data_IF_783292149237
#
_entry.id   IF_783292149237
#
_cell.length_a   1.000
_cell.length_b   1.000
_cell.length_c   1.000
_cell.angle_alpha   90.00
_cell.angle_beta   90.00
_cell.angle_gamma   90.00
#
_symmetry.space_group_name_H-M   'P 1'
#
loop_
_entity.id
_entity.type
_entity.pdbx_description
1 polymer ?
#
# COMPACT_ATOMS: atom_id res chain seq x y z
N UNK A 1 16.58 6.35 28.19
CA UNK A 1 16.96 7.92 28.46
C UNK A 1 16.03 9.09 28.11
N UNK A 2 15.37 9.50 29.17
CA UNK A 2 14.49 10.36 28.75
C UNK A 2 15.43 11.46 28.41
N UNK A 3 14.27 12.32 26.83
CA UNK A 3 14.81 13.53 26.58
C UNK A 3 14.34 14.56 27.26
N UNK A 4 13.09 14.83 28.14
CA UNK A 4 12.69 15.52 28.97
C UNK A 4 12.83 15.25 30.34
N UNK A 5 13.16 16.92 31.10
CA UNK A 5 12.85 16.65 32.05
C UNK A 5 12.25 18.03 32.77
N UNK A 6 11.97 18.63 33.79
CA UNK A 6 11.81 20.09 34.87
C UNK A 6 12.85 20.22 35.53
N UNK A 7 13.94 21.55 34.93
CA UNK A 7 14.65 22.57 35.71
C UNK A 7 14.00 23.49 36.46
N UNK A 8 13.47 23.21 38.02
CA UNK A 8 13.19 23.95 38.57
C UNK A 8 11.84 24.87 38.16
N UNK A 9 10.38 23.74 37.71
CA UNK A 9 9.62 23.68 37.06
C UNK A 9 9.31 24.15 35.68
N UNK A 10 10.74 24.46 35.27
CA UNK A 10 10.33 24.93 33.36
C UNK A 10 10.76 23.73 33.24
N UNK A 11 9.82 23.36 32.18
CA UNK A 11 10.06 21.73 31.30
C UNK A 11 11.40 21.94 30.11
N UNK A 12 11.85 21.42 29.74
CA UNK A 12 13.10 21.28 29.18
C UNK A 12 13.38 19.78 28.23
N UNK A 13 13.57 20.34 26.67
CA UNK A 13 13.83 19.49 26.11
C UNK A 13 15.61 19.23 25.23
N UNK A 14 15.56 17.96 25.56
CA UNK A 14 17.12 18.09 25.74
C UNK A 14 17.85 18.23 24.26
N UNK A 15 16.55 17.57 23.09
CA UNK A 15 17.42 17.48 21.69
C UNK A 15 17.18 19.07 21.54
N UNK A 16 16.47 19.98 21.93
CA UNK A 16 16.64 21.19 21.25
C UNK A 16 17.57 22.86 21.62
N UNK A 17 18.20 22.34 22.73
CA UNK A 17 19.21 22.75 22.98
C UNK A 17 20.61 22.97 22.74
N UNK A 18 21.03 23.81 22.18
CA UNK A 18 22.42 24.23 21.67
C UNK A 18 23.44 23.55 22.98
N UNK A 19 24.66 23.59 22.43
CA UNK A 19 25.90 23.36 23.06
C UNK A 19 25.76 23.98 24.41
N UNK A 20 25.78 25.37 24.67
CA UNK A 20 25.93 26.41 25.52
C UNK A 20 24.74 26.62 26.40
N UNK A 21 23.68 25.76 26.18
CA UNK A 21 22.30 25.80 26.67
C UNK A 21 22.26 24.95 27.59
N UNK A 22 22.81 23.48 27.31
CA UNK A 22 23.34 22.32 27.68
C UNK A 22 23.75 22.68 29.01
N UNK A 23 25.19 23.06 28.47
CA UNK A 23 26.14 23.82 29.70
C UNK A 23 25.44 24.24 31.32
N UNK A 24 24.79 25.39 30.75
CA UNK A 24 24.33 26.31 31.44
C UNK A 24 23.31 25.30 32.37
N UNK A 25 23.05 24.81 31.52
CA UNK A 25 21.53 23.91 32.43
C UNK A 25 22.39 23.02 33.48
N UNK A 26 23.36 22.18 33.06
CA UNK A 26 24.75 21.59 33.95
C UNK A 26 24.98 22.36 34.71
N UNK A 27 25.12 23.72 35.10
CA UNK A 27 25.94 24.56 35.89
C UNK A 27 24.52 24.55 36.98
N UNK A 28 23.36 25.16 36.47
CA UNK A 28 22.41 25.40 37.16
C UNK A 28 21.82 24.34 38.13
N UNK A 29 21.77 23.00 37.12
CA UNK A 29 21.66 21.42 38.03
C UNK A 29 22.78 21.65 39.41
N UNK A 30 23.87 21.63 39.11
CA UNK A 30 25.06 21.67 40.42
C UNK A 30 24.93 22.73 40.92
N UNK A 31 24.39 24.07 40.70
CA UNK A 31 24.50 24.85 41.61
C UNK A 31 22.98 24.04 43.06
N UNK A 32 22.43 23.48 42.52
CA UNK A 32 21.55 22.82 43.50
C UNK A 32 19.80 22.86 43.07
N UNK A 33 19.45 23.51 41.81
CA UNK A 33 18.31 23.63 41.43
C UNK A 33 18.13 22.24 41.19
N UNK A 34 16.28 21.61 41.61
CA UNK A 34 16.11 20.86 41.17
C UNK A 34 15.50 20.13 39.51
N UNK A 35 16.15 19.16 39.55
CA UNK A 35 16.00 18.74 38.06
C UNK A 35 14.90 17.74 38.02
N UNK A 36 13.88 17.19 37.62
CA UNK A 36 12.79 16.18 37.78
C UNK A 36 12.50 15.87 36.75
N UNK A 37 12.38 14.34 36.71
CA UNK A 37 12.36 13.28 34.92
C UNK A 37 10.64 13.63 35.22
N UNK A 38 9.96 13.22 34.03
CA UNK A 38 8.74 13.33 33.58
C UNK A 38 7.87 12.66 34.26
N UNK A 39 8.43 11.50 35.24
CA UNK A 39 7.80 10.89 36.31
C UNK A 39 7.61 11.21 37.67
N UNK A 40 8.46 12.46 37.50
CA UNK A 40 8.63 13.03 39.04
C UNK A 40 9.87 12.85 40.05
N UNK A 41 10.82 12.24 39.46
CA UNK A 41 11.53 11.48 40.21
C UNK A 41 12.84 12.49 40.29
N UNK A 42 13.90 12.79 40.81
CA UNK A 42 15.28 13.43 40.96
C UNK A 42 16.31 12.60 39.75
N UNK A 43 16.15 13.53 38.59
CA UNK A 43 16.77 13.73 37.50
C UNK A 43 18.85 13.84 37.78
N UNK A 44 19.17 13.23 36.58
CA UNK A 44 20.61 14.01 35.96
C UNK A 44 20.66 14.22 34.66
N UNK A 45 21.40 15.11 34.15
CA UNK A 45 21.80 15.40 32.56
C UNK A 45 23.27 14.85 32.62
N UNK A 46 22.68 14.10 31.00
CA UNK A 46 23.84 13.35 30.79
C UNK A 46 24.16 13.36 29.17
N UNK A 47 25.05 13.07 28.99
CA UNK A 47 25.57 13.04 27.08
C UNK A 47 26.04 11.34 27.11
N UNK A 48 25.63 10.57 25.93
CA UNK A 48 25.97 9.43 25.41
C UNK A 48 27.57 9.44 24.34
N UNK A 49 28.04 8.14 24.38
CA UNK A 49 29.19 8.10 23.96
C UNK A 49 29.17 8.73 22.05
N UNK A 50 27.80 8.54 21.99
CA UNK A 50 27.43 9.35 20.52
C UNK A 50 27.22 10.79 20.66
N UNK A 51 27.64 11.70 21.48
CA UNK A 51 26.65 12.56 21.57
C UNK A 51 25.82 13.27 22.07
N UNK A 52 24.59 12.42 22.13
CA UNK A 52 23.31 12.64 22.28
C UNK A 52 23.24 13.11 23.72
N UNK A 53 22.29 14.19 24.16
CA UNK A 53 22.32 14.81 25.54
C UNK A 53 20.62 14.48 26.19
N UNK A 54 20.80 13.77 26.70
CA UNK A 54 19.79 13.29 27.52
C UNK A 54 19.73 13.36 29.54
N UNK A 55 18.43 12.83 29.73
CA UNK A 55 17.99 12.84 31.19
C UNK A 55 18.17 11.13 31.99
N UNK A 56 18.58 11.32 33.17
CA UNK A 56 19.00 9.86 33.92
C UNK A 56 18.37 10.38 34.76
N UNK A 57 17.45 8.88 35.47
CA UNK A 57 17.23 8.76 37.23
C UNK A 57 18.53 9.03 38.02
N UNK A 58 18.73 9.35 39.21
CA UNK A 58 19.99 9.71 39.80
C UNK A 58 19.87 8.02 40.60
N UNK A 59 20.63 7.74 41.25
CA UNK A 59 20.95 6.14 41.73
C UNK A 59 20.26 6.22 42.84
N UNK A 60 19.12 5.34 43.15
CA UNK A 60 18.77 4.77 43.97
C UNK A 60 16.96 5.67 43.77
N UNK A 61 16.52 6.15 42.42
CA UNK A 61 15.50 6.17 42.44
C UNK A 61 14.54 5.33 41.81
N UNK A 62 13.71 4.66 42.96
CA UNK A 62 12.89 3.90 41.46
C UNK A 62 11.29 4.29 41.30
N UNK A 63 10.80 3.56 39.65
CA UNK A 63 10.60 4.30 38.81
C UNK A 63 10.23 3.23 38.00
N UNK A 64 9.30 2.42 38.11
CA UNK A 64 8.24 1.59 37.46
C UNK A 64 7.87 2.35 35.92
N UNK A 65 7.82 3.52 35.83
CA UNK A 65 7.41 4.27 34.90
C UNK A 65 8.31 4.14 33.37
N UNK A 66 9.76 4.23 33.68
CA UNK A 66 10.57 4.03 32.78
C UNK A 66 11.44 2.59 32.86
N UNK A 67 10.83 1.36 32.61
CA UNK A 67 11.31 0.43 32.79
C UNK A 67 12.24 0.11 31.44
N UNK A 68 13.54 0.20 31.66
CA UNK A 68 14.53 -0.51 30.62
C UNK A 68 15.24 1.04 29.90
N UNK A 69 16.57 0.37 29.78
CA UNK A 69 17.01 1.92 29.22
C UNK A 69 16.61 1.69 27.82
N UNK A 70 16.26 3.51 27.12
CA UNK A 70 15.47 3.57 25.66
C UNK A 70 17.08 3.74 24.98
N UNK A 71 16.81 2.82 23.84
CA UNK A 71 17.93 3.16 23.21
C UNK A 71 18.24 4.14 21.86
N UNK A 72 18.51 4.24 21.47
CA UNK A 72 19.20 5.60 20.46
C UNK A 72 18.42 5.55 19.24
N UNK A 73 17.75 4.54 19.02
CA UNK A 73 16.94 3.98 17.83
C UNK A 73 15.40 4.70 18.16
N UNK A 74 15.24 4.60 19.44
CA UNK A 74 14.42 4.48 19.94
C UNK A 74 13.86 6.47 20.27
N UNK A 75 15.01 6.94 20.52
CA UNK A 75 14.99 8.38 20.90
C UNK A 75 15.11 9.09 19.54
N UNK A 76 15.79 8.62 18.26
CA UNK A 76 15.75 9.25 17.16
C UNK A 76 14.07 9.02 16.56
N UNK A 77 13.28 8.34 16.71
CA UNK A 77 12.34 7.72 16.18
C UNK A 77 11.03 8.81 16.92
N UNK A 78 11.45 8.65 18.03
CA UNK A 78 10.56 9.90 18.93
C UNK A 78 10.69 11.13 18.67
N UNK A 79 11.79 11.89 18.38
CA UNK A 79 12.57 12.93 17.56
C UNK A 79 11.20 13.10 16.45
N UNK A 80 11.18 11.94 15.54
CA UNK A 80 10.83 12.00 14.16
C UNK A 80 9.62 12.34 14.01
N UNK A 81 8.90 11.69 14.69
CA UNK A 81 6.97 11.67 15.56
C UNK A 81 6.77 13.19 15.72
N UNK A 82 7.52 13.86 16.36
CA UNK A 82 7.23 14.95 16.60
C UNK A 82 7.92 15.91 15.67
N UNK A 83 8.65 15.84 14.63
CA UNK A 83 8.81 16.80 13.61
C UNK A 83 7.49 16.37 12.45
N UNK A 84 7.31 15.37 11.96
CA UNK A 84 6.32 15.07 11.41
C UNK A 84 4.62 15.40 11.59
N UNK A 85 4.50 15.01 13.47
CA UNK A 85 3.51 15.61 13.85
C UNK A 85 2.84 17.36 13.60
N UNK A 86 4.60 17.85 13.77
CA UNK A 86 4.51 19.40 13.67
C UNK A 86 4.19 19.43 12.23
N UNK A 87 4.74 19.17 11.13
CA UNK A 87 4.30 18.88 9.93
C UNK A 87 2.77 18.76 9.23
N UNK A 88 2.34 17.79 10.01
CA UNK A 88 0.97 17.46 9.83
C UNK A 88 0.01 18.38 10.44
N UNK A 89 0.35 19.84 10.95
CA UNK A 89 -0.02 20.83 12.22
C UNK A 89 -0.89 20.53 13.15
N UNK A 90 -0.03 20.08 13.84
CA UNK A 90 -0.41 19.56 15.26
C UNK A 90 0.32 19.82 16.17
N UNK A 91 0.12 20.55 17.22
CA UNK A 91 1.52 20.67 18.16
C UNK A 91 1.74 19.19 18.78
N UNK A 92 2.93 19.16 19.31
CA UNK A 92 3.79 18.08 19.31
C UNK A 92 4.88 18.28 20.64
N UNK A 93 4.51 17.45 21.46
CA UNK A 93 5.69 17.09 22.91
C UNK A 93 6.02 16.17 23.06
N UNK A 94 7.40 15.72 23.56
CA UNK A 94 8.18 14.97 23.87
C UNK A 94 7.39 14.16 25.51
N UNK A 95 7.53 13.00 25.61
CA UNK A 95 7.38 12.56 27.33
C UNK A 95 6.43 13.17 28.05
N UNK A 96 4.88 13.55 27.54
CA UNK A 96 4.04 13.82 28.36
C UNK A 96 3.21 13.00 29.02
N UNK A 97 3.53 13.20 30.73
CA UNK A 97 2.78 12.12 31.67
C UNK A 97 0.94 12.90 31.78
N UNK A 98 0.40 11.49 32.26
CA UNK A 98 -0.34 11.47 32.21
C UNK A 98 -0.86 12.81 33.49
N UNK A 99 -1.87 13.70 33.85
CA UNK A 99 -1.78 14.45 35.26
C UNK A 99 -2.00 13.74 36.29
N UNK A 100 -2.07 12.22 36.16
CA UNK A 100 -1.76 11.68 37.79
C UNK A 100 -0.73 11.06 37.68
N UNK A 101 0.22 11.18 36.13
CA UNK A 101 1.41 10.55 35.92
C UNK A 101 1.65 8.63 36.36
N UNK A 102 0.47 7.96 35.82
CA UNK A 102 0.48 6.96 35.48
C UNK A 102 0.84 6.30 34.10
N UNK A 103 1.07 6.78 33.59
CA UNK A 103 1.60 6.40 31.95
C UNK A 103 1.93 8.70 31.08
N UNK A 104 3.19 7.20 30.49
CA UNK A 104 3.85 8.93 29.97
C UNK A 104 3.45 8.64 28.07
N UNK A 105 3.23 9.51 26.91
CA UNK A 105 3.14 9.26 26.24
C UNK A 105 4.79 9.60 25.52
N UNK A 106 4.93 8.86 24.45
CA UNK A 106 6.50 9.28 23.92
C UNK A 106 6.61 10.37 23.38
N UNK A 107 5.38 10.87 22.20
CA UNK A 107 5.40 11.93 22.32
C UNK A 107 3.01 11.97 22.36
N UNK A 108 3.11 13.09 22.47
CA UNK A 108 1.56 13.38 22.57
C UNK A 108 1.44 14.51 21.27
N UNK A 109 0.43 14.13 20.59
CA UNK A 109 -0.07 15.04 19.24
C UNK A 109 -1.08 15.81 19.70
N UNK A 110 -1.56 16.82 19.45
CA UNK A 110 -2.61 17.83 19.79
C UNK A 110 -3.23 18.46 19.00
N UNK A 111 -4.73 18.50 18.63
CA UNK A 111 -5.24 19.33 17.60
C UNK A 111 -6.65 19.92 17.39
N UNK A 112 -6.80 21.02 18.23
CA UNK A 112 -8.11 20.88 18.92
C UNK A 112 -7.98 20.34 20.38
N UNK A 113 -9.30 20.13 20.47
CA UNK A 113 -9.70 18.75 21.15
C UNK A 113 -9.19 17.29 21.57
N UNK A 114 -8.71 17.22 19.77
CA UNK A 114 -8.22 15.86 20.09
C UNK A 114 -6.94 15.63 20.23
N UNK A 115 -6.14 14.14 21.10
CA UNK A 115 -5.33 14.17 21.91
C UNK A 115 -4.75 12.64 21.28
N UNK A 116 -3.69 12.42 20.30
CA UNK A 116 -3.39 11.72 20.02
C UNK A 116 -1.82 11.12 20.69
N UNK A 117 -1.82 10.27 21.38
CA UNK A 117 -0.27 9.43 22.26
C UNK A 117 0.45 8.79 20.70
N UNK A 118 1.94 9.13 20.67
CA UNK A 118 2.34 8.60 19.48
C UNK A 118 3.76 7.50 20.05
N UNK A 119 3.58 6.17 20.58
CA UNK A 119 4.23 5.27 20.78
C UNK A 119 4.82 4.98 19.85
N UNK A 120 6.84 4.71 20.60
CA UNK A 120 7.52 4.05 19.86
C UNK A 120 8.14 2.46 20.78
N UNK A 121 7.89 1.28 20.08
CA UNK A 121 7.65 -0.20 21.20
C UNK A 121 8.97 -0.42 19.95
N UNK A 122 10.05 -0.15 20.42
CA UNK A 122 11.43 -0.87 19.95
C UNK A 122 11.84 -2.32 20.21
N UNK A 123 11.72 -2.55 21.94
CA UNK A 123 11.87 -4.03 22.34
C UNK A 123 10.62 -4.60 22.68
N UNK A 124 10.83 -6.01 22.84
CA UNK A 124 9.62 -7.29 22.79
C UNK A 124 8.89 -6.54 23.85
N UNK A 125 7.66 -7.10 23.12
CA UNK A 125 6.19 -6.36 24.70
C UNK A 125 5.28 -7.49 24.04
N UNK A 126 4.53 -7.60 25.00
CA UNK A 126 3.37 -8.68 25.19
C UNK A 126 2.06 -8.22 24.67
N UNK A 127 1.02 -9.28 23.89
CA UNK A 127 -0.09 -8.75 23.75
C UNK A 127 -1.00 -7.48 24.73
N UNK A 128 -0.78 -8.69 26.45
CA UNK A 128 -1.77 -7.97 27.04
C UNK A 128 -1.09 -6.57 27.36
N UNK A 129 0.18 -6.45 27.17
CA UNK A 129 0.77 -5.07 27.63
C UNK A 129 0.21 -4.11 26.57
N UNK A 130 0.22 -4.44 25.58
CA UNK A 130 0.03 -3.23 24.64
C UNK A 130 -1.48 -3.00 24.65
N UNK A 131 -2.19 -3.65 24.88
CA UNK A 131 -3.58 -3.67 25.14
C UNK A 131 -3.98 -2.83 26.35
N UNK A 132 -3.53 -3.57 27.85
CA UNK A 132 -3.38 -2.71 28.97
C UNK A 132 -3.05 -1.35 28.47
N UNK A 133 -2.05 -0.67 27.91
CA UNK A 133 -1.61 0.56 28.20
C UNK A 133 -2.14 1.38 26.51
N UNK A 134 -2.70 0.31 25.95
CA UNK A 134 -3.60 1.56 24.85
C UNK A 134 -4.97 1.47 25.88
N UNK A 135 -5.66 0.95 26.76
CA UNK A 135 -6.82 0.66 27.54
C UNK A 135 -6.80 2.59 28.48
N UNK A 136 -5.03 2.47 28.93
CA UNK A 136 -4.69 3.57 29.90
C UNK A 136 -5.03 4.78 29.38
N UNK A 137 -4.95 4.94 28.00
CA UNK A 137 -4.90 6.01 26.86
C UNK A 137 -6.29 6.04 26.88
N UNK A 138 -7.04 5.31 26.68
CA UNK A 138 -8.57 5.60 25.94
C UNK A 138 -9.21 5.89 27.47
N UNK A 139 -9.15 5.89 28.59
CA UNK A 139 -10.03 5.91 29.42
C UNK A 139 -9.57 7.38 30.08
N UNK A 140 -8.56 7.88 29.69
CA UNK A 140 -8.49 9.38 29.98
C UNK A 140 -9.06 9.75 28.45
N UNK A 141 -9.65 9.84 27.62
CA UNK A 141 -9.72 10.30 26.31
C UNK A 141 -8.63 10.54 25.24
N UNK A 142 -7.64 10.25 25.19
CA UNK A 142 -6.93 9.92 24.58
C UNK A 142 -6.88 8.72 23.40
N UNK A 143 -6.38 9.34 22.27
CA UNK A 143 -6.38 7.98 20.98
C UNK A 143 -4.68 7.83 20.93
N UNK A 144 -4.40 6.16 20.91
CA UNK A 144 -2.85 6.18 21.10
C UNK A 144 -2.52 5.06 19.42
N UNK A 145 -1.71 5.47 18.90
CA UNK A 145 -0.64 4.66 17.81
C UNK A 145 0.54 4.29 18.31
N UNK A 146 0.36 3.03 17.83
CA UNK A 146 1.98 2.54 17.99
C UNK A 146 2.71 2.03 16.74
N UNK A 147 3.90 2.93 16.93
CA UNK A 147 5.44 2.46 16.32
C UNK A 147 5.99 1.19 16.79
N UNK A 148 6.09 0.32 15.72
CA UNK A 148 6.63 -0.81 17.09
C UNK A 148 7.58 -1.15 16.05
N UNK A 149 8.35 -2.45 15.95
CA UNK A 149 9.80 -3.00 15.80
C UNK A 149 9.27 -4.19 14.80
N UNK A 150 9.36 -4.39 14.16
CA UNK A 150 9.26 -5.78 13.30
C UNK A 150 8.93 -7.19 14.03
N UNK A 151 9.37 -7.64 15.48
CA UNK A 151 9.48 -8.82 15.97
C UNK A 151 8.34 -8.55 17.06
N UNK A 152 7.81 -7.04 17.14
CA UNK A 152 6.46 -6.53 17.62
C UNK A 152 4.96 -6.76 16.87
N UNK A 153 5.33 -6.77 15.57
CA UNK A 153 4.20 -6.75 14.70
C UNK A 153 2.64 -7.45 15.29
N UNK A 154 3.00 -9.05 15.49
CA UNK A 154 1.88 -9.64 15.46
C UNK A 154 1.45 -9.43 17.02
N UNK A 155 2.04 -8.96 18.04
CA UNK A 155 1.81 -8.64 19.45
C UNK A 155 0.77 -7.24 19.22
N UNK A 156 1.12 -6.61 18.70
CA UNK A 156 0.63 -5.11 18.02
C UNK A 156 -0.71 -5.64 17.40
N UNK A 157 -1.10 -6.50 17.26
CA UNK A 157 -2.37 -6.63 15.74
C UNK A 157 -3.22 -6.28 16.61
N UNK A 158 -3.44 -5.81 18.01
CA UNK A 158 -4.89 -5.67 18.31
C UNK A 158 -5.03 -4.77 18.52
N UNK A 159 -4.36 -3.20 18.26
CA UNK A 159 -4.30 -2.30 18.45
C UNK A 159 -4.05 -1.08 17.81
N UNK A 160 -4.18 -0.44 16.93
CA UNK A 160 -3.31 0.75 16.70
C UNK A 160 -2.33 0.77 16.50
N UNK A 161 -1.67 0.18 14.92
CA UNK A 161 0.06 -0.13 14.82
C UNK A 161 0.64 0.06 13.86
N UNK A 162 1.71 0.26 13.39
CA UNK A 162 2.68 0.67 11.96
C UNK A 162 3.73 -0.24 13.13
N UNK A 163 3.99 -1.33 11.44
CA UNK A 163 5.12 -1.99 11.61
C UNK A 163 6.32 -0.41 11.50
N UNK A 164 7.53 -0.41 11.68
CA UNK A 164 9.00 0.26 11.91
C UNK A 164 9.39 -0.50 10.68
N UNK A 165 10.59 -0.40 9.77
CA UNK A 165 11.51 -1.02 9.13
C UNK A 165 12.60 0.36 9.07
N UNK A 166 13.62 -0.06 8.19
CA UNK A 166 15.01 0.32 8.13
C UNK A 166 15.88 0.38 9.67
N UNK A 167 16.76 1.42 9.64
CA UNK A 167 18.37 2.10 10.53
C UNK A 167 18.12 3.17 10.68
N UNK A 168 18.53 3.46 12.00
CA UNK A 168 19.04 5.37 11.87
C UNK A 168 19.35 6.01 11.06
N UNK A 169 18.67 6.98 10.71
CA UNK A 169 18.56 7.81 9.08
C UNK A 169 18.47 7.26 8.07
N UNK A 170 17.72 6.01 7.77
CA UNK A 170 16.79 5.39 6.85
C UNK A 170 15.75 4.98 7.46
N UNK A 171 15.18 5.26 7.87
CA UNK A 171 13.39 4.79 8.91
C UNK A 171 12.00 4.73 7.69
N UNK A 172 11.50 3.92 7.49
CA UNK A 172 10.59 3.89 6.72
C UNK A 172 9.40 3.11 7.49
N UNK A 173 8.29 3.47 7.06
CA UNK A 173 6.45 2.94 7.08
C UNK A 173 6.49 1.31 5.65
N UNK A 174 6.45 0.45 6.39
CA UNK A 174 5.57 -0.28 5.21
C UNK A 174 4.21 -0.56 5.09
N UNK A 175 3.71 0.32 4.31
CA UNK A 175 1.98 0.62 4.02
C UNK A 175 1.88 -0.16 2.85
N UNK A 176 0.48 -1.53 3.46
CA UNK A 176 -0.02 -1.73 2.46
C UNK A 176 -1.05 -0.60 1.52
N UNK A 177 -0.68 -0.67 0.57
CA UNK A 177 -0.85 -0.23 -0.65
C UNK A 177 -2.62 -0.83 -1.60
N UNK A 178 -3.32 -0.34 -2.46
CA UNK A 178 -4.45 -1.13 -2.88
C UNK A 178 -3.86 -1.92 -4.42
N UNK A 179 -2.61 -1.61 -4.29
CA UNK A 179 -1.84 -2.43 -5.41
C UNK A 179 -1.09 -3.61 -4.89
N UNK A 180 -0.94 -4.18 -3.23
CA UNK A 180 -0.38 -5.18 -3.12
C UNK A 180 -0.78 -5.49 -1.71
N UNK A 181 -1.28 -6.68 -1.39
CA UNK A 181 -1.83 -7.49 -0.24
C UNK A 181 -0.49 -8.18 0.76
N UNK A 182 0.39 -8.17 -0.06
CA UNK A 182 2.10 -9.12 0.29
C UNK A 182 3.26 -8.11 0.24
N UNK A 183 3.15 -7.21 -1.09
CA UNK A 183 4.41 -6.05 -0.90
C UNK A 183 4.07 -5.03 -0.30
N UNK A 184 5.02 -4.43 0.35
CA UNK A 184 4.61 -3.22 1.42
C UNK A 184 5.13 -1.97 0.47
N UNK A 185 4.51 -0.79 0.16
CA UNK A 185 5.23 0.21 -0.39
C UNK A 185 5.86 1.22 0.74
N UNK A 186 7.04 0.95 0.82
CA UNK A 186 8.22 1.65 2.20
C UNK A 186 8.10 3.30 1.57
N UNK A 187 7.55 3.85 2.70
CA UNK A 187 7.42 5.05 2.66
C UNK A 187 8.47 5.87 3.74
N UNK A 188 9.26 6.87 3.60
CA UNK A 188 9.75 7.64 5.09
C UNK A 188 8.91 7.75 5.79
N UNK A 189 9.31 7.52 6.75
CA UNK A 189 8.91 7.45 8.13
C UNK A 189 8.21 8.67 8.61
N UNK A 190 8.83 9.70 8.35
CA UNK A 190 8.34 11.37 8.58
C UNK A 190 7.18 11.50 7.66
N UNK A 191 6.81 10.93 6.28
CA UNK A 191 6.11 11.08 5.32
C UNK A 191 4.78 10.24 5.65
N UNK A 192 5.02 9.16 5.92
CA UNK A 192 4.20 8.33 6.24
C UNK A 192 3.01 8.54 8.00
N UNK A 193 3.85 9.27 8.53
CA UNK A 193 3.24 9.85 9.94
C UNK A 193 2.53 11.08 9.56
N UNK A 194 3.22 11.76 8.76
CA UNK A 194 2.15 13.58 8.33
C UNK A 194 1.02 12.67 7.72
N UNK A 195 1.23 11.17 6.66
CA UNK A 195 -0.40 11.26 6.00
C UNK A 195 -1.17 10.62 7.39
N UNK A 196 -0.73 10.00 8.43
CA UNK A 196 -1.55 9.09 9.23
C UNK A 196 -2.07 9.83 10.15
N UNK A 197 -1.36 11.02 10.54
CA UNK A 197 -1.94 12.21 11.48
C UNK A 197 -2.86 13.11 10.75
N UNK A 198 -3.25 13.22 9.16
CA UNK A 198 -4.10 13.55 8.46
C UNK A 198 -5.38 12.74 8.36
N UNK A 199 -5.12 11.47 8.61
CA UNK A 199 -6.50 10.71 8.52
C UNK A 199 -6.50 10.56 7.08
N UNK A 200 -5.48 10.49 6.22
CA UNK A 200 -5.45 10.23 4.65
C UNK A 200 -5.56 9.15 4.56
N UNK A 201 -6.40 8.41 5.19
CA UNK A 201 -7.20 6.85 4.47
C UNK A 201 -7.98 7.02 3.16
N UNK A 202 -8.11 5.91 2.30
CA UNK A 202 -9.01 6.34 1.22
C UNK A 202 -9.80 4.74 0.70
N UNK A 203 -10.67 4.68 1.36
CA UNK A 203 -11.61 3.15 0.91
C UNK A 203 -11.43 2.55 -0.74
N UNK A 204 -11.21 3.69 -1.67
CA UNK A 204 -11.11 3.05 -2.90
C UNK A 204 -9.85 4.12 -3.66
N UNK A 205 -9.19 3.11 -4.66
CA UNK A 205 -8.25 4.18 -5.30
C UNK A 205 -8.62 4.46 -6.67
N UNK A 206 -8.01 5.34 -7.68
CA UNK A 206 -8.38 5.30 -8.54
C UNK A 206 -7.46 5.48 -9.94
N UNK A 207 -7.52 3.78 -10.33
CA UNK A 207 -6.37 3.36 -11.35
C UNK A 207 -6.64 4.17 -12.42
N UNK A 208 -5.64 4.20 -13.25
CA UNK A 208 -6.07 4.06 -14.34
C UNK A 208 -4.71 3.90 -15.73
N UNK A 209 -5.05 2.75 -16.11
CA UNK A 209 -4.61 1.27 -17.02
C UNK A 209 -3.10 2.52 -18.05
N UNK A 210 -2.03 2.16 -17.61
CA UNK A 210 -0.54 2.34 -18.21
C UNK A 210 -0.22 1.57 -19.50
N UNK A 211 -0.34 0.39 -19.32
CA UNK A 211 -0.31 -0.71 -19.55
C UNK A 211 -0.89 -2.32 -20.08
N UNK A 212 -1.50 -3.15 -20.40
CA UNK A 212 -2.24 -4.32 -20.25
C UNK A 212 -1.69 -5.86 -21.30
N UNK A 213 -1.83 -6.94 -20.28
CA UNK A 213 -1.64 -8.22 -21.20
C UNK A 213 -2.69 -8.87 -21.60
N UNK A 214 -2.34 -9.36 -22.60
CA UNK A 214 -3.65 -9.95 -23.59
C UNK A 214 -2.50 -11.21 -24.02
N UNK A 215 -4.18 -12.51 -23.87
CA UNK A 215 -4.03 -13.37 -24.31
C UNK A 215 -4.33 -13.35 -25.73
N UNK A 216 -3.54 -14.02 -26.92
CA UNK A 216 -3.75 -14.58 -28.27
C UNK A 216 -3.39 -15.86 -28.47
N UNK A 217 -4.02 -16.44 -28.67
CA UNK A 217 -3.83 -17.44 -29.77
C UNK A 217 -4.54 -17.26 -31.20
N UNK A 218 -3.87 -18.19 -32.01
CA UNK A 218 -4.04 -18.61 -33.61
C UNK A 218 -4.87 -19.66 -33.69
N UNK A 219 -5.98 -19.40 -34.82
CA UNK A 219 -6.66 -21.10 -34.62
C UNK A 219 -7.17 -21.14 -36.25
N UNK A 220 -7.60 -21.80 -36.73
CA UNK A 220 -8.08 -21.72 -38.21
C UNK A 220 -9.57 -22.33 -38.25
N UNK A 221 -10.15 -21.55 -39.06
CA UNK A 221 -11.38 -21.65 -39.18
C UNK A 221 -11.80 -23.30 -39.60
N UNK A 222 -12.95 -23.50 -38.61
CA UNK A 222 -13.52 -24.83 -38.85
C UNK A 222 -14.47 -25.14 -40.02
N UNK A 223 -14.88 -24.41 -40.20
CA UNK A 223 -15.20 -24.42 -41.80
C UNK A 223 -14.51 -24.66 -43.19
N UNK A 224 -14.89 -25.66 -43.20
CA UNK A 224 -13.93 -26.38 -44.60
C UNK A 224 -13.63 -25.20 -45.90
N UNK A 225 -14.78 -24.45 -46.10
CA UNK A 225 -15.05 -23.54 -47.48
C UNK A 225 -14.29 -22.17 -46.93
N UNK A 226 -14.00 -22.22 -45.40
CA UNK A 226 -12.96 -20.61 -45.41
C UNK A 226 -11.99 -20.91 -44.84
N UNK A 227 -11.62 -22.07 -44.05
CA UNK A 227 -10.48 -22.60 -43.50
C UNK A 227 -9.34 -21.44 -43.35
N UNK A 228 -9.61 -20.11 -43.21
CA UNK A 228 -8.48 -19.06 -43.30
C UNK A 228 -7.58 -19.28 -41.48
N UNK A 229 -6.60 -19.07 -41.19
CA UNK A 229 -6.30 -18.50 -39.84
C UNK A 229 -7.03 -16.79 -39.36
N UNK A 230 -7.55 -17.04 -38.18
CA UNK A 230 -7.24 -15.55 -37.81
C UNK A 230 -7.08 -15.83 -35.75
N UNK A 231 -6.98 -14.75 -35.21
CA UNK A 231 -6.41 -14.44 -33.52
C UNK A 231 -7.76 -14.66 -32.78
N UNK A 232 -7.85 -15.43 -31.71
CA UNK A 232 -8.48 -14.98 -30.76
C UNK A 232 -7.59 -14.26 -29.75
N UNK A 233 -8.22 -13.49 -28.91
CA UNK A 233 -7.37 -12.49 -27.73
C UNK A 233 -8.20 -12.51 -26.59
N UNK A 234 -7.62 -12.21 -25.23
CA UNK A 234 -8.90 -11.98 -24.21
C UNK A 234 -7.68 -11.24 -23.45
N UNK A 235 -8.44 -10.25 -22.53
CA UNK A 235 -8.04 -9.62 -21.64
C UNK A 235 -7.26 -10.11 -20.21
N UNK A 236 -6.07 -10.05 -19.65
CA UNK A 236 -5.66 -10.94 -18.65
C UNK A 236 -5.59 -10.11 -17.11
N UNK A 237 -4.57 -8.92 -17.68
CA UNK A 237 -4.16 -8.25 -16.16
C UNK A 237 -3.62 -6.67 -17.15
N UNK A 238 -3.95 -5.95 -16.21
CA UNK A 238 -3.94 -4.54 -16.18
C UNK A 238 -2.84 -3.80 -15.16
N UNK A 239 -1.80 -3.44 -15.79
CA UNK A 239 -0.60 -2.41 -15.46
C UNK A 239 -1.48 -1.11 -15.10
N UNK A 240 -1.68 -0.93 -13.68
CA UNK A 240 -2.41 0.33 -13.55
C UNK A 240 -1.20 1.73 -12.65
N UNK A 241 -1.98 2.64 -12.81
CA UNK A 241 -1.43 3.75 -11.85
C UNK A 241 -1.91 4.20 -11.33
N UNK A 242 -2.22 4.55 -9.44
CA UNK A 242 -3.35 5.37 -9.02
C UNK A 242 -3.03 6.83 -9.27
N UNK A 243 -4.50 7.40 -8.76
CA UNK A 243 -4.55 9.14 -8.57
C UNK A 243 -3.10 9.49 -7.25
N UNK A 244 -3.09 8.69 -6.57
CA UNK A 244 -2.41 8.48 -5.32
C UNK A 244 -0.87 8.13 -5.79
N UNK A 245 -0.75 7.77 -7.02
CA UNK A 245 0.90 7.86 -7.61
C UNK A 245 1.53 6.52 -7.39
N UNK A 246 0.37 5.17 -7.15
CA UNK A 246 1.16 3.96 -7.05
C UNK A 246 0.42 3.33 -7.85
N UNK A 247 1.91 2.32 -8.08
CA UNK A 247 2.01 1.82 -10.07
C UNK A 247 2.04 0.07 -9.35
N UNK A 248 1.72 -0.17 -10.75
CA UNK A 248 1.51 -2.43 -9.98
C UNK A 248 0.89 -2.82 -11.30
N UNK A 249 0.47 -4.24 -10.89
CA UNK A 249 -0.49 -4.82 -11.80
C UNK A 249 -1.49 -5.50 -11.41
N UNK A 250 -2.68 -5.19 -11.53
CA UNK A 250 -4.21 -5.77 -11.38
C UNK A 250 -4.21 -7.21 -12.27
N UNK A 251 -4.04 -8.24 -11.90
CA UNK A 251 -4.31 -10.16 -12.22
C UNK A 251 -5.25 -10.06 -12.08
N UNK A 252 -5.81 -10.61 -13.40
CA UNK A 252 -7.11 -11.02 -13.41
C UNK A 252 -6.88 -12.34 -13.58
N UNK A 253 -7.57 -13.42 -11.94
CA UNK A 253 -7.81 -14.58 -11.99
C UNK A 253 -8.80 -15.12 -12.64
N UNK A 254 -8.85 -16.11 -13.84
CA UNK A 254 -9.68 -16.63 -13.95
C UNK A 254 -9.69 -18.55 -13.75
N UNK A 255 -10.90 -18.62 -13.40
CA UNK A 255 -10.70 -20.31 -13.42
C UNK A 255 -11.63 -20.36 -14.95
N UNK A 256 -11.06 -22.38 -15.45
CA UNK A 256 -11.17 -22.36 -16.50
C UNK A 256 -12.62 -22.17 -17.45
N UNK A 257 -13.59 -22.54 -16.72
CA UNK A 257 -15.16 -22.08 -16.86
C UNK A 257 -15.60 -20.58 -16.76
N UNK A 258 -14.92 -20.11 -16.34
CA UNK A 258 -15.40 -18.70 -15.47
C UNK A 258 -16.00 -17.50 -16.75
N UNK A 259 -15.37 -17.88 -17.66
CA UNK A 259 -15.50 -16.80 -18.89
C UNK A 259 -16.27 -17.59 -20.23
N UNK A 260 -16.79 -18.92 -20.15
CA UNK A 260 -17.72 -20.14 -21.03
C UNK A 260 -19.37 -19.18 -21.05
N UNK A 261 -19.92 -19.04 -21.79
CA UNK A 261 -21.13 -18.95 -22.38
C UNK A 261 -21.23 -17.16 -21.32
N UNK A 262 -20.53 -16.65 -21.25
CA UNK A 262 -21.11 -15.22 -20.91
C UNK A 262 -21.97 -14.30 -21.89
N UNK A 263 -23.24 -14.09 -21.22
CA UNK A 263 -23.87 -12.61 -22.32
C UNK A 263 -23.05 -11.44 -22.31
N UNK A 264 -22.41 -11.38 -21.30
CA UNK A 264 -21.59 -10.08 -21.07
C UNK A 264 -19.78 -10.22 -20.62
N UNK A 265 -18.82 -9.42 -21.71
CA UNK A 265 -17.92 -9.46 -21.55
C UNK A 265 -17.02 -8.18 -21.65
N UNK A 266 -15.75 -7.99 -21.20
CA UNK A 266 -15.06 -6.63 -20.86
C UNK A 266 -14.24 -6.56 -22.25
N UNK A 267 -14.01 -7.53 -22.76
CA UNK A 267 -13.57 -7.72 -24.09
C UNK A 267 -14.89 -7.21 -25.76
N UNK A 268 -16.03 -6.95 -25.57
CA UNK A 268 -16.74 -6.58 -25.64
C UNK A 268 -16.77 -4.90 -25.86
N UNK A 269 -16.63 -4.23 -24.84
CA UNK A 269 -16.40 -3.12 -24.28
C UNK A 269 -15.32 -2.12 -25.25
N UNK A 270 -13.77 -2.56 -24.87
CA UNK A 270 -12.82 -2.70 -25.05
C UNK A 270 -12.41 -2.65 -26.59
N UNK A 271 -13.25 -3.40 -27.58
CA UNK A 271 -12.77 -3.76 -28.52
C UNK A 271 -12.53 -2.67 -30.01
N UNK A 272 -13.12 -1.83 -29.38
CA UNK A 272 -12.88 -0.27 -30.63
C UNK A 272 -11.46 0.21 -30.42
N UNK A 273 -10.63 0.10 -28.81
CA UNK A 273 -9.80 1.06 -28.31
C UNK A 273 -8.72 -0.64 -28.92
N UNK A 274 -9.10 -2.00 -28.43
CA UNK A 274 -7.46 -3.13 -28.92
C UNK A 274 -7.44 -3.00 -30.26
N UNK A 275 -8.56 -3.48 -30.83
CA UNK A 275 -8.78 -4.37 -32.36
C UNK A 275 -7.73 -3.26 -33.38
N UNK A 276 -7.63 -2.33 -33.18
CA UNK A 276 -6.80 -1.25 -34.38
C UNK A 276 -5.54 -1.66 -33.92
N UNK A 277 -5.11 -1.70 -32.85
CA UNK A 277 -3.41 -2.64 -32.46
C UNK A 277 -3.09 -3.56 -32.57
N UNK A 278 -4.42 -4.65 -32.72
CA UNK A 278 -3.85 -6.22 -33.19
C UNK A 278 -3.91 -6.33 -34.61
N UNK A 279 -4.69 -5.63 -35.42
CA UNK A 279 -4.77 -5.47 -36.49
C UNK A 279 -3.86 -4.34 -37.27
N UNK A 280 -3.07 -4.09 -36.80
CA UNK A 280 -1.99 -2.98 -37.38
C UNK A 280 -0.99 -3.89 -38.06
N UNK A 281 -0.85 -3.12 -39.31
CA UNK A 281 0.08 -3.81 -40.40
C UNK A 281 1.44 -4.41 -40.13
N UNK A 282 2.01 -3.77 -38.76
CA UNK A 282 3.01 -4.02 -38.73
C UNK A 282 3.46 -4.91 -37.49
N UNK A 283 1.87 -5.78 -37.21
CA UNK A 283 1.64 -6.81 -36.25
C UNK A 283 1.54 -8.00 -36.99
N UNK A 284 2.53 -9.59 -36.05
CA UNK A 284 2.54 -10.16 -37.35
C UNK A 284 1.44 -11.65 -36.58
N UNK A 285 0.37 -11.11 -36.18
CA UNK A 285 -1.03 -11.58 -36.38
C UNK A 285 -1.92 -11.68 -37.69
N UNK A 286 -2.57 -12.88 -37.50
CA UNK A 286 -3.74 -13.16 -38.60
C UNK A 286 -5.01 -11.75 -38.11
N UNK A 287 -5.95 -11.80 -38.80
CA UNK A 287 -7.06 -10.67 -38.17
C UNK A 287 -7.76 -11.80 -36.97
N UNK A 288 -8.03 -10.20 -36.41
CA UNK A 288 -8.64 -10.77 -34.82
C UNK A 288 -9.94 -11.05 -34.92
N UNK A 289 -10.99 -12.09 -34.16
CA UNK A 289 -11.78 -12.62 -34.26
C UNK A 289 -12.70 -11.23 -32.59
N UNK A 290 -13.91 -10.93 -33.50
CA UNK A 290 -14.80 -10.18 -32.65
C UNK A 290 -15.99 -11.16 -31.72
N UNK A 291 -16.14 -10.54 -30.31
CA UNK A 291 -17.73 -11.14 -29.85
C UNK A 291 -18.50 -10.57 -29.86
N UNK A 292 -19.23 -12.03 -30.77
CA UNK A 292 -20.90 -11.46 -31.16
C UNK A 292 -21.81 -12.40 -30.73
N UNK A 293 -23.47 -11.55 -30.22
CA UNK A 293 -24.00 -12.48 -29.33
C UNK A 293 -24.99 -13.80 -30.72
N UNK A 294 -24.15 -14.78 -30.07
CA UNK A 294 -24.71 -16.16 -31.12
C UNK A 294 -25.35 -17.09 -29.73
N UNK A 295 -26.73 -17.67 -30.99
CA UNK A 295 -27.50 -18.77 -30.36
C UNK A 295 -26.13 -20.08 -30.95
N UNK A 296 -25.60 -20.86 -29.76
CA UNK A 296 -24.70 -22.26 -30.42
C UNK A 296 -26.07 -23.20 -30.34
N UNK A 297 -25.80 -23.82 -31.14
CA UNK A 297 -26.66 -25.07 -31.37
C UNK A 297 -26.48 -26.53 -30.41
N UNK A 298 -24.97 -26.35 -30.47
CA UNK A 298 -24.00 -27.40 -29.56
C UNK A 298 -24.44 -27.38 -27.82
N UNK A 299 -24.27 -26.26 -27.40
CA UNK A 299 -24.47 -25.74 -26.15
C UNK A 299 -25.56 -25.15 -26.11
N UNK A 300 -26.68 -25.15 -26.89
CA UNK A 300 -28.07 -25.24 -26.74
C UNK A 300 -28.06 -23.38 -25.79
N UNK A 301 -27.68 -22.75 -25.98
CA UNK A 301 -27.36 -21.69 -25.38
C UNK A 301 -27.06 -20.03 -26.31
N UNK A 302 -27.52 -19.31 -25.57
CA UNK A 302 -27.16 -18.01 -25.97
C UNK A 302 -25.96 -16.98 -25.61
N UNK A 303 -24.98 -16.85 -26.06
CA UNK A 303 -23.89 -15.55 -25.25
C UNK A 303 -22.94 -15.26 -26.26
N UNK A 304 -22.30 -14.55 -26.02
CA UNK A 304 -20.95 -13.60 -26.80
C UNK A 304 -19.62 -14.72 -27.23
N UNK A 305 -19.69 -15.09 -28.38
CA UNK A 305 -19.20 -16.31 -29.18
C UNK A 305 -18.08 -14.80 -29.80
N UNK A 306 -16.74 -15.44 -30.11
CA UNK A 306 -15.78 -15.58 -30.64
C UNK A 306 -16.30 -16.30 -32.65
N UNK A 307 -16.26 -14.88 -33.27
CA UNK A 307 -16.83 -15.38 -34.70
C UNK A 307 -15.61 -14.89 -35.84
N UNK A 308 -15.32 -15.97 -36.82
CA UNK A 308 -14.03 -16.01 -38.37
C UNK A 308 -14.62 -14.36 -38.32
N UNK A 309 -13.52 -14.14 -38.46
CA UNK A 309 -13.68 -12.48 -39.10
C UNK A 309 -13.72 -12.18 -40.57
N UNK A 310 -13.49 -13.59 -41.23
CA UNK A 310 -13.44 -14.03 -42.69
C UNK A 310 -15.02 -14.22 -43.07
N UNK A 311 -15.91 -14.96 -42.37
CA UNK A 311 -16.64 -16.04 -42.78
C UNK A 311 -17.91 -15.79 -41.66
N UNK A 312 -17.83 -15.26 -40.36
CA UNK A 312 -18.44 -15.12 -39.32
C UNK A 312 -18.69 -16.19 -38.72
N UNK A 313 -18.47 -17.67 -38.90
CA UNK A 313 -18.89 -18.41 -38.38
C UNK A 313 -18.49 -18.64 -36.97
N UNK A 314 -19.71 -19.23 -35.97
CA UNK A 314 -19.05 -19.12 -34.42
C UNK A 314 -18.06 -19.97 -33.61
N UNK A 315 -16.82 -19.42 -33.23
CA UNK A 315 -16.08 -20.60 -32.87
C UNK A 315 -16.78 -20.42 -31.10
N UNK A 316 -17.17 -21.96 -30.80
CA UNK A 316 -17.68 -22.08 -29.41
C UNK A 316 -16.46 -21.70 -28.54
N UNK A 317 -17.03 -21.50 -27.28
CA UNK A 317 -16.20 -21.75 -26.16
C UNK A 317 -15.59 -23.09 -25.34
N UNK A 318 -16.48 -24.03 -26.15
CA UNK A 318 -15.86 -25.68 -25.58
C UNK A 318 -14.90 -25.95 -26.36
N UNK A 319 -14.47 -25.67 -27.41
CA UNK A 319 -13.15 -26.12 -28.67
C UNK A 319 -12.13 -25.15 -27.67
N UNK A 320 -12.41 -24.26 -27.87
CA UNK A 320 -11.83 -22.83 -27.67
C UNK A 320 -10.89 -23.31 -25.84
N UNK A 321 -11.81 -23.44 -25.02
CA UNK A 321 -11.18 -24.14 -23.60
C UNK A 321 -10.78 -25.34 -23.79
N UNK A 322 -11.12 -26.15 -24.17
CA UNK A 322 -10.71 -27.80 -24.08
C UNK A 322 -9.84 -28.11 -25.52
N UNK A 323 -10.16 -27.80 -26.42
CA UNK A 323 -9.62 -28.28 -27.75
C UNK A 323 -7.62 -27.83 -27.81
N UNK A 324 -7.59 -27.67 -26.56
CA UNK A 324 -5.72 -27.58 -26.57
C UNK A 324 -5.36 -26.08 -27.58
N UNK A 325 -6.19 -24.82 -27.35
CA UNK A 325 -5.75 -24.11 -27.72
C UNK A 325 -4.70 -22.86 -27.18
N UNK A 326 -3.50 -22.93 -27.96
CA UNK A 326 -2.35 -22.41 -27.51
C UNK A 326 -2.26 -20.96 -27.61
N UNK A 327 -2.54 -20.56 -26.55
CA UNK A 327 -2.07 -18.99 -25.81
C UNK A 327 -0.82 -18.65 -25.53
N UNK A 328 -1.11 -17.53 -25.76
CA UNK A 328 0.39 -16.57 -25.79
C UNK A 328 0.03 -14.98 -24.95
N UNK A 329 0.36 -14.86 -23.88
CA UNK A 329 0.39 -13.55 -23.07
C UNK A 329 1.63 -12.41 -24.11
N UNK A 330 1.05 -11.56 -24.16
CA UNK A 330 1.58 -10.29 -24.49
C UNK A 330 1.68 -9.07 -23.75
N UNK A 331 2.46 -8.31 -23.89
CA UNK A 331 2.06 -6.78 -23.47
C UNK A 331 2.14 -5.37 -24.18
N UNK A 332 0.98 -4.64 -24.36
CA UNK A 332 0.60 -3.45 -24.77
C UNK A 332 0.73 -2.05 -23.92
N UNK A 333 1.66 -1.65 -24.22
CA UNK A 333 2.36 -0.48 -23.43
C UNK A 333 1.43 0.99 -23.87
N UNK A 334 -0.13 0.51 -23.67
CA UNK A 334 -0.71 1.98 -23.80
C UNK A 334 -1.75 2.06 -22.83
N UNK A 335 -2.56 2.83 -22.65
CA UNK A 335 -3.49 3.40 -22.19
C UNK A 335 -5.33 2.41 -22.46
N UNK A 336 -5.80 1.85 -21.77
CA UNK A 336 -6.86 1.72 -22.10
C UNK A 336 -7.99 1.95 -20.99
N UNK A 337 -9.18 2.47 -21.66
CA UNK A 337 -10.57 3.01 -20.46
C UNK A 337 -11.22 1.83 -20.52
N UNK A 338 -11.16 1.24 -19.16
CA UNK A 338 -11.50 -0.23 -18.76
C UNK A 338 -12.78 0.35 -17.64
N UNK A 339 -13.72 -0.22 -17.07
CA UNK A 339 -14.77 -0.17 -16.36
C UNK A 339 -13.75 -1.16 -15.17
N UNK A 340 -13.52 -0.90 -14.09
CA UNK A 340 -13.20 -1.59 -12.78
C UNK A 340 -14.44 -2.45 -12.03
N UNK A 341 -13.97 -3.53 -11.41
CA UNK A 341 -15.40 -3.87 -10.63
C UNK A 341 -14.69 -3.03 -9.58
N UNK A 342 -16.06 -2.93 -8.39
CA UNK A 342 -15.69 -2.26 -7.10
C UNK A 342 -14.97 -2.91 -6.52
N UNK A 343 -14.76 -3.86 -6.26
CA UNK A 343 -13.82 -4.67 -5.22
C UNK A 343 -11.82 -4.56 -6.34
N UNK A 344 -12.17 -4.44 -6.93
CA UNK A 344 -11.10 -4.40 -8.20
C UNK A 344 -10.41 -3.14 -7.78
N UNK A 345 -11.09 -1.89 -7.40
CA UNK A 345 -10.19 -0.74 -6.94
C UNK A 345 -9.43 -0.89 -5.28
N UNK A 346 -9.07 -2.27 -5.20
CA UNK A 346 -8.40 -1.87 -3.79
C UNK A 346 -8.97 -1.60 -2.67
N UNK A 347 -8.46 -2.13 -1.39
CA UNK A 347 -9.09 -1.79 0.11
C UNK A 347 -8.51 -0.80 0.41
N UNK A 348 -9.25 -0.13 2.23
CA UNK A 348 -8.58 0.91 2.49
C UNK A 348 -7.10 0.94 2.29
N UNK A 349 -6.56 2.29 1.98
CA UNK A 349 -5.00 2.33 1.75
C UNK A 349 -5.09 3.78 2.21
N UNK A 350 -3.64 3.94 2.78
CA UNK A 350 -2.75 5.33 3.13
C UNK A 350 -2.66 6.18 1.28
N UNK A 351 -3.63 7.23 1.30
CA UNK A 351 -3.16 7.88 -0.12
C UNK A 351 -2.81 9.11 -0.11
N UNK A 352 -1.55 8.74 -0.49
CA UNK A 352 -0.40 9.82 -0.96
C UNK A 352 -0.50 10.55 -1.68
N UNK A 353 -0.77 11.57 -1.62
CA UNK A 353 -0.85 12.47 -3.23
C UNK A 353 0.48 13.21 -3.56
N UNK A 354 0.67 12.08 -4.73
CA UNK A 354 2.56 12.32 -5.44
C UNK A 354 1.69 13.37 -6.11
N UNK A 355 1.31 14.28 -6.54
CA UNK A 355 0.84 15.09 -7.70
C UNK A 355 -0.50 15.25 -8.29
N UNK A 356 -1.23 14.56 -7.74
CA UNK A 356 -2.44 14.41 -8.78
C UNK A 356 -3.97 14.03 -8.19
N UNK A 357 -3.66 14.36 -6.62
CA UNK A 357 -4.51 14.68 -5.34
C UNK A 357 -5.12 12.93 -5.19
N UNK A 358 -5.51 13.40 -3.89
CA UNK A 358 -6.33 11.81 -3.51
C UNK A 358 -7.25 11.58 -4.31
N UNK A 359 -7.21 10.45 -3.95
CA UNK A 359 -8.43 9.51 -4.67
C UNK A 359 -9.67 9.65 -3.87
N UNK A 360 -10.72 9.92 -4.93
CA UNK A 360 -12.18 10.22 -4.51
C UNK A 360 -12.41 9.13 -3.53
N UNK A 361 -13.31 9.12 -2.93
CA UNK A 361 -14.77 8.73 -2.32
C UNK A 361 -15.97 8.48 -2.55
N UNK A 362 -16.26 8.74 -3.85
CA UNK A 362 -17.43 8.61 -4.73
C UNK A 362 -17.66 7.25 -4.96
N UNK A 363 -18.67 6.23 -4.47
CA UNK A 363 -18.89 4.85 -4.73
C UNK A 363 -18.85 4.97 -6.32
N UNK A 364 -17.93 3.95 -6.70
CA UNK A 364 -17.93 3.71 -8.30
C UNK A 364 -19.10 3.20 -8.61
N UNK A 365 -20.03 3.97 -9.85
CA UNK A 365 -20.73 3.33 -10.83
C UNK A 365 -20.15 2.46 -11.48
N UNK A 366 -20.78 0.70 -10.83
CA UNK A 366 -20.02 -0.27 -12.06
C UNK A 366 -21.29 -0.54 -12.94
N UNK A 367 -21.38 0.20 -14.27
CA UNK A 367 -21.81 -0.12 -14.98
C UNK A 367 -21.31 -1.74 -15.64
N UNK A 368 -22.42 -2.88 -15.72
CA UNK A 368 -21.69 -4.17 -16.44
C UNK A 368 -21.47 -4.26 -17.95
N UNK A 369 -20.50 -4.37 -18.54
CA UNK A 369 -19.08 -5.47 -17.88
C UNK A 369 -18.04 -4.66 -17.25
N UNK A 370 -17.34 -5.60 -16.04
CA UNK A 370 -16.56 -4.55 -15.39
C UNK A 370 -15.03 -5.45 -15.41
N UNK A 371 -14.02 -5.38 -15.14
CA UNK A 371 -12.87 -5.94 -14.80
C UNK A 371 -12.75 -6.38 -13.18
N UNK A 372 -12.07 -7.47 -13.06
CA UNK A 372 -12.44 -8.66 -13.78
C UNK A 372 -13.41 -9.15 -14.39
N UNK A 373 -13.92 -9.55 -15.22
CA UNK A 373 -15.54 -10.36 -15.57
C UNK A 373 -15.25 -11.88 -15.27
N UNK A 374 -16.69 -12.39 -15.76
CA UNK A 374 -17.02 -13.96 -15.71
C UNK A 374 -17.23 -13.97 -14.03
N UNK A 375 -18.03 -15.25 -14.20
CA UNK A 375 -18.14 -15.98 -12.92
C UNK A 375 -17.30 -16.38 -12.07
N UNK A 376 -17.26 -16.47 -11.13
CA UNK A 376 -16.08 -17.17 -9.96
C UNK A 376 -14.89 -16.43 -10.40
N UNK A 377 -14.43 -15.34 -11.35
CA UNK A 377 -12.93 -15.01 -11.11
C UNK A 377 -13.25 -13.80 -9.90
N UNK A 378 -11.57 -13.49 -9.71
CA UNK A 378 -11.11 -12.94 -8.69
C UNK A 378 -9.95 -12.49 -9.12
N UNK A 379 -9.57 -10.97 -8.65
CA UNK A 379 -8.44 -11.03 -8.87
C UNK A 379 -6.90 -10.91 -7.40
N UNK A 380 -6.07 -10.31 -8.28
CA UNK A 380 -4.20 -10.20 -7.59
C UNK A 380 -4.21 -9.12 -7.70
N UNK A 381 -3.08 -8.44 -6.52
CA UNK A 381 -2.16 -7.54 -6.89
C UNK A 381 -0.56 -7.32 -6.48
N UNK A 382 0.21 -7.20 -7.80
CA UNK A 382 1.32 -7.05 -7.68
C UNK A 382 2.26 -5.90 -7.49
N UNK A 383 3.31 -5.80 -7.32
CA UNK A 383 4.33 -4.52 -7.74
C UNK A 383 5.20 -4.81 -8.88
N UNK A 384 5.20 -6.13 -9.57
CA UNK A 384 5.90 -6.50 -10.98
C UNK A 384 4.85 -5.76 -11.97
N UNK A 385 5.43 -4.73 -12.85
CA UNK A 385 5.18 -4.49 -14.17
C UNK A 385 4.84 -4.94 -15.58
N UNK A 386 3.79 -4.82 -16.05
CA UNK A 386 3.51 -6.03 -17.44
C UNK A 386 4.76 -6.22 -18.37
N UNK A 387 5.04 -4.93 -18.41
CA UNK A 387 6.23 -3.77 -19.30
C UNK A 387 7.86 -4.58 -18.88
N UNK A 388 7.98 -5.15 -18.23
CA UNK A 388 9.29 -5.88 -17.46
C UNK A 388 9.37 -7.01 -17.56
N UNK A 389 8.01 -7.83 -17.76
CA UNK A 389 7.75 -9.22 -17.72
C UNK A 389 7.64 -9.92 -18.75
N UNK A 390 6.87 -9.33 -19.49
CA UNK A 390 5.72 -9.68 -20.93
C UNK A 390 6.70 -9.21 -22.21
N UNK A 391 6.64 -10.13 -23.30
CA UNK A 391 7.32 -9.56 -24.79
C UNK A 391 6.03 -8.66 -25.21
N UNK A 392 6.33 -8.39 -25.96
CA UNK A 392 5.49 -6.83 -26.82
C UNK A 392 4.83 -7.93 -27.96
N UNK A 393 3.21 -7.40 -28.52
CA UNK A 393 3.21 -8.09 -29.70
C UNK A 393 4.32 -8.15 -30.95
N UNK A 394 3.94 -9.65 -31.19
CA UNK A 394 4.74 -9.82 -32.76
C UNK A 394 4.83 -8.56 -33.88
N UNK A 395 6.21 -8.77 -34.26
CA UNK A 395 5.96 -7.86 -35.40
C UNK A 395 6.80 -8.15 -36.60
N UNK A 396 6.06 -7.95 -37.51
CA UNK A 396 6.59 -8.48 -38.77
C UNK A 396 8.20 -8.22 -39.23
N UNK A 397 8.58 -9.16 -39.41
CA UNK A 397 10.41 -9.05 -39.83
C UNK A 397 11.43 -9.15 -38.20
N UNK A 398 10.64 -9.26 -37.51
CA UNK A 398 11.33 -9.63 -36.49
C UNK A 398 11.46 -10.90 -36.17
N UNK A 399 12.53 -11.82 -35.83
CA UNK A 399 12.77 -12.64 -35.60
C UNK A 399 12.64 -12.83 -34.14
N UNK A 400 11.61 -14.08 -33.87
CA UNK A 400 11.48 -14.17 -32.40
C UNK A 400 12.77 -14.55 -31.36
N UNK A 401 13.10 -13.75 -30.40
CA UNK A 401 14.15 -14.11 -29.98
C UNK A 401 13.98 -14.92 -28.76
N UNK A 402 12.93 -16.00 -28.78
CA UNK A 402 12.49 -16.44 -27.28
C UNK A 402 13.91 -17.39 -27.38
N UNK A 403 14.53 -17.31 -26.21
CA UNK A 403 15.33 -18.15 -25.65
C UNK A 403 14.24 -19.43 -24.80
N UNK A 404 14.22 -20.17 -25.31
CA UNK A 404 13.22 -21.49 -24.52
C UNK A 404 14.22 -21.67 -23.85
N UNK A 405 13.33 -21.08 -22.43
CA UNK A 405 13.62 -21.46 -21.23
C UNK A 405 12.49 -22.54 -20.58
#
# INVERSE_FOLDING_TARGET
MPLVATLAGQRVVSIDLSQDEWDSLKKRYRAGEPLLMSCGQPGSARVSSRGLKFFAHRKGADCDMHEGGETAEHLELKSLLVKAAKAAVWEAELEVPSPQRVWIADVMATKGERRIALEVQWSRQGNEDFVRRQERYEADGVECIWFVAPKNSDNAGTVPSHTIGGAPGAWHIPMRTTLDCYSRTELPFEDAVVHILRGDYRFHSEPYVQAYSMDVAMTKCWREACGKWFTLWRLEDLQVKTRCGLEGTIQGVYRLESRMFLQDRIERIIADQVLPWLEHEQVDLPRAAKLITRKSKTAEKTYLAYCCPHCGVISGDNPIAYGGTRWRTFVVHRRLAVPFRADARGPLHLCIDRGKGQCSQEAPTVDSPAFPDGTGSYFGFSSELLVDRLDRLPRKGERSTTRRR
#
